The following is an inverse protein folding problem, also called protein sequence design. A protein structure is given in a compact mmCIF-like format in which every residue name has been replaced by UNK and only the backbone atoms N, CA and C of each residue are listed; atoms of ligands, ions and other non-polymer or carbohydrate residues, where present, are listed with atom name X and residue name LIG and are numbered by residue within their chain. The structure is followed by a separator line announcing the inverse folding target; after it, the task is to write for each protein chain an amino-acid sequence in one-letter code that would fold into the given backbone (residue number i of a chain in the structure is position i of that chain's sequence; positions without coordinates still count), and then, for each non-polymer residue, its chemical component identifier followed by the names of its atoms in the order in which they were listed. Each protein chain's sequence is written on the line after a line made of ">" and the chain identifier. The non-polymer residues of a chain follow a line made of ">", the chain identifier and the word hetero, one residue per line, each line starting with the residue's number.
data_IF_455062034472
#
_entry.id   IF_455062034472
#
_cell.length_a   1.000
_cell.length_b   1.000
_cell.length_c   1.000
_cell.angle_alpha   90.00
_cell.angle_beta   90.00
_cell.angle_gamma   90.00
#
_symmetry.space_group_name_H-M   'P 1'
#
loop_
_entity.id
_entity.type
_entity.pdbx_description
1 polymer ?
#
# COMPACT_ATOMS: atom_id res chain seq x y z
N UNK A 1 -14.33 -0.72 -50.42
CA UNK A 1 -14.05 -0.09 -49.21
C UNK A 1 -13.64 -1.54 -48.42
N UNK A 2 -11.70 -1.66 -48.68
CA UNK A 2 -11.39 -2.79 -48.01
C UNK A 2 -12.01 -2.85 -46.82
N UNK A 3 -12.72 -3.56 -45.61
CA UNK A 3 -12.34 -3.95 -44.23
C UNK A 3 -11.33 -4.87 -43.68
N UNK A 4 -10.77 -3.34 -42.95
CA UNK A 4 -9.35 -4.27 -42.39
C UNK A 4 -9.57 -5.24 -40.77
N UNK A 5 -10.15 -6.11 -41.04
CA UNK A 5 -9.87 -7.07 -40.10
C UNK A 5 -8.36 -6.96 -39.26
N UNK A 6 -8.73 -6.25 -37.67
CA UNK A 6 -8.34 -6.08 -36.82
C UNK A 6 -7.80 -7.24 -35.88
N UNK A 7 -6.79 -8.27 -36.08
CA UNK A 7 -6.71 -9.31 -35.87
C UNK A 7 -5.74 -8.99 -34.26
N UNK A 8 -6.84 -9.23 -33.20
CA UNK A 8 -6.35 -9.09 -31.72
C UNK A 8 -5.80 -10.35 -31.73
N UNK A 9 -4.22 -9.64 -31.50
CA UNK A 9 -3.31 -11.30 -31.56
C UNK A 9 -3.54 -10.87 -29.62
N UNK A 10 -4.14 -12.31 -29.68
CA UNK A 10 -4.15 -13.00 -28.07
C UNK A 10 -2.79 -12.93 -27.75
N UNK A 11 -1.98 -12.26 -27.04
CA UNK A 11 -1.01 -12.80 -26.34
C UNK A 11 -1.37 -13.57 -25.10
N UNK A 12 -1.19 -15.11 -25.48
CA UNK A 12 -0.96 -15.66 -24.56
C UNK A 12 0.14 -16.01 -23.75
N UNK A 13 0.09 -15.00 -22.08
CA UNK A 13 1.22 -14.67 -21.65
C UNK A 13 1.05 -15.50 -20.93
N UNK A 14 2.63 -16.40 -20.27
CA UNK A 14 2.59 -17.95 -19.77
C UNK A 14 1.54 -17.41 -18.12
N UNK A 15 0.75 -18.56 -18.04
CA UNK A 15 0.09 -18.19 -16.44
C UNK A 15 1.19 -18.41 -15.39
N UNK A 16 1.75 -16.94 -15.27
CA UNK A 16 2.71 -16.81 -14.14
C UNK A 16 1.91 -17.02 -13.27
N UNK A 17 1.66 -18.14 -11.77
CA UNK A 17 0.99 -17.44 -11.02
C UNK A 17 0.90 -16.08 -9.97
N UNK A 18 -0.10 -14.88 -10.71
CA UNK A 18 0.23 -13.12 -10.08
C UNK A 18 -0.19 -13.49 -8.77
N UNK A 19 0.46 -12.41 -8.06
CA UNK A 19 -0.18 -12.42 -6.64
C UNK A 19 -1.65 -11.36 -6.87
N UNK A 20 -1.89 -10.60 -7.68
CA UNK A 20 -2.35 -9.75 -8.20
C UNK A 20 -3.61 -9.87 -9.30
N UNK A 21 -4.59 -9.16 -8.98
CA UNK A 21 -5.92 -9.62 -9.85
C UNK A 21 -5.76 -8.93 -11.01
N UNK A 22 -5.36 -7.46 -10.77
CA UNK A 22 -5.68 -6.57 -12.32
C UNK A 22 -3.51 -5.40 -11.79
N UNK A 23 -3.27 -5.06 -13.10
CA UNK A 23 -2.48 -3.69 -12.39
C UNK A 23 -2.93 -2.88 -13.82
N UNK A 24 -2.61 -1.97 -13.24
CA UNK A 24 -3.10 0.04 -13.81
C UNK A 24 -1.80 0.70 -13.57
N UNK A 25 -1.97 1.78 -14.68
CA UNK A 25 -1.17 3.00 -14.61
C UNK A 25 -1.82 4.11 -14.12
N UNK A 26 -0.84 4.89 -12.37
CA UNK A 26 -1.59 6.10 -12.12
C UNK A 26 -1.18 6.92 -12.73
N UNK A 27 -1.40 8.25 -12.80
CA UNK A 27 -1.40 9.69 -13.55
C UNK A 27 0.22 10.05 -13.39
N UNK A 28 1.42 9.24 -12.96
CA UNK A 28 2.37 9.37 -13.11
C UNK A 28 3.37 8.16 -14.07
N UNK A 29 1.95 7.11 -14.59
CA UNK A 29 3.11 6.04 -15.61
C UNK A 29 3.55 5.32 -14.12
N UNK A 30 2.99 5.18 -13.20
CA UNK A 30 3.57 4.21 -12.12
C UNK A 30 2.70 3.33 -12.43
N UNK A 31 2.89 1.98 -12.25
CA UNK A 31 2.05 0.41 -12.71
C UNK A 31 2.08 -0.17 -11.23
N UNK A 32 0.45 0.11 -10.47
CA UNK A 32 0.23 -0.29 -9.27
C UNK A 32 -0.34 -1.64 -9.78
N UNK A 33 -0.33 -2.52 -8.35
CA UNK A 33 -0.89 -3.71 -8.50
C UNK A 33 -1.85 -3.96 -7.33
N UNK A 34 -3.67 -4.52 -7.66
CA UNK A 34 -4.38 -4.10 -7.18
C UNK A 34 -5.31 -5.75 -6.85
N UNK A 35 -5.58 -6.53 -5.77
CA UNK A 35 -6.78 -7.63 -5.88
C UNK A 35 -8.08 -7.28 -5.51
N UNK A 36 -9.03 -7.63 -6.38
CA UNK A 36 -10.33 -7.49 -6.00
C UNK A 36 -10.96 -7.86 -4.60
N UNK A 37 -11.46 -7.11 -3.74
CA UNK A 37 -11.64 -7.59 -2.50
C UNK A 37 -13.22 -7.18 -2.44
N UNK A 38 -14.15 -7.49 -1.30
CA UNK A 38 -15.90 -7.25 -1.43
C UNK A 38 -16.70 -7.70 -2.50
N UNK A 39 -15.97 -9.44 -2.89
CA UNK A 39 -16.89 -9.67 -3.99
C UNK A 39 -16.48 -9.45 -4.69
N UNK A 40 -15.64 -8.34 -5.57
CA UNK A 40 -14.69 -7.82 -6.54
C UNK A 40 -15.55 -6.34 -6.86
N UNK A 41 -16.36 -5.98 -5.67
CA UNK A 41 -16.45 -4.38 -5.78
C UNK A 41 -15.94 -3.25 -5.41
N UNK A 42 -14.45 -3.64 -4.63
CA UNK A 42 -13.46 -2.77 -4.35
C UNK A 42 -11.88 -3.52 -4.44
N UNK A 43 -11.50 -2.63 -4.22
CA UNK A 43 -9.85 -3.06 -4.59
C UNK A 43 -8.86 -3.01 -3.43
N UNK A 44 -7.93 -3.70 -3.07
CA UNK A 44 -6.82 -3.43 -2.39
C UNK A 44 -5.35 -3.28 -3.33
N UNK A 45 -4.85 -2.45 -2.69
CA UNK A 45 -3.60 -2.20 -3.21
C UNK A 45 -2.62 -3.26 -2.87
N UNK A 46 -1.77 -3.96 -3.80
CA UNK A 46 -0.81 -5.25 -3.51
C UNK A 46 0.32 -5.34 -4.22
N UNK A 47 1.01 -6.32 -4.16
CA UNK A 47 2.75 -6.22 -4.70
C UNK A 47 2.33 -7.37 -6.07
N UNK A 48 3.39 -7.19 -7.11
CA UNK A 48 3.87 -8.12 -8.30
C UNK A 48 3.85 -9.39 -7.77
N UNK A 49 4.02 -10.40 -8.60
CA UNK A 49 4.29 -11.76 -8.89
C UNK A 49 3.67 -12.68 -7.47
N UNK A 50 3.72 -14.03 -7.44
CA UNK A 50 3.34 -14.53 -6.83
C UNK A 50 3.47 -14.90 -4.68
N UNK A 51 4.31 -13.85 -4.47
CA UNK A 51 4.74 -14.21 -3.33
C UNK A 51 5.69 -12.64 -3.17
N UNK A 52 5.52 -12.20 -1.88
CA UNK A 52 5.62 -10.35 -1.28
C UNK A 52 7.41 -10.70 -1.50
N UNK A 53 8.20 -11.74 -1.82
CA UNK A 53 9.07 -12.13 -1.60
C UNK A 53 10.10 -12.29 -3.45
N UNK A 54 9.57 -12.29 -4.05
CA UNK A 54 9.79 -12.86 -5.13
C UNK A 54 10.51 -10.96 -6.17
N UNK A 55 9.60 -10.10 -5.71
CA UNK A 55 9.90 -8.79 -5.89
C UNK A 55 10.24 -7.94 -5.02
N UNK A 56 11.70 -7.03 -4.93
CA UNK A 56 11.73 -6.33 -4.51
C UNK A 56 12.01 -4.89 -4.94
N UNK A 57 11.53 -3.60 -4.29
CA UNK A 57 11.74 -2.25 -4.91
C UNK A 57 11.02 -2.20 -6.11
N UNK A 58 9.14 -2.93 -5.89
CA UNK A 58 8.71 -2.69 -7.05
C UNK A 58 8.43 -1.39 -7.07
N UNK A 59 7.86 -0.53 -6.42
CA UNK A 59 7.41 0.92 -6.19
C UNK A 59 9.06 1.30 -5.29
N UNK A 60 9.18 3.10 -6.45
CA UNK A 60 10.14 3.59 -5.98
C UNK A 60 10.01 5.05 -5.95
N UNK A 61 10.49 5.88 -5.82
CA UNK A 61 10.05 7.49 -5.85
C UNK A 61 8.40 7.83 -4.82
N UNK A 62 8.29 8.33 -5.73
CA UNK A 62 6.66 9.13 -4.97
C UNK A 62 5.96 8.20 -5.72
N UNK A 63 4.90 7.68 -4.82
CA UNK A 63 3.87 6.70 -5.56
C UNK A 63 2.67 7.67 -5.46
N UNK A 64 1.53 7.46 -6.60
CA UNK A 64 -0.03 8.41 -5.34
C UNK A 64 -1.06 7.04 -6.01
N UNK A 65 -1.38 6.96 -4.98
CA UNK A 65 -2.60 5.46 -5.07
C UNK A 65 -4.14 6.20 -5.39
N UNK A 66 -4.51 6.13 -6.79
CA UNK A 66 -5.58 6.92 -6.85
C UNK A 66 -6.79 6.17 -6.47
N UNK A 67 -8.20 7.35 -5.74
CA UNK A 67 -8.91 6.37 -5.08
C UNK A 67 -10.13 5.74 -5.80
N UNK A 68 -9.64 5.48 -7.06
CA UNK A 68 -10.99 4.71 -8.10
C UNK A 68 -10.00 4.49 -9.22
N UNK A 69 -10.45 3.16 -9.39
CA UNK A 69 -9.29 2.57 -10.66
C UNK A 69 -10.99 2.12 -11.35
N UNK A 70 -10.02 1.94 -12.91
CA UNK A 70 -10.87 2.06 -13.59
C UNK A 70 -10.87 0.72 -15.05
N UNK A 71 -10.99 -0.80 -15.11
CA UNK A 71 -10.49 -1.84 -15.30
C UNK A 71 -11.52 -2.38 -16.05
N UNK A 72 -11.78 -2.79 -17.13
CA UNK A 72 -12.62 -3.10 -18.22
C UNK A 72 -13.74 -2.71 -18.13
N UNK A 73 -14.25 -1.22 -18.15
CA UNK A 73 -15.15 -1.05 -18.20
C UNK A 73 -15.87 -0.34 -16.73
N UNK A 74 -15.17 -1.28 -15.51
CA UNK A 74 -15.94 -1.05 -14.17
C UNK A 74 -15.09 -0.09 -13.30
N UNK A 75 -15.80 0.70 -12.75
CA UNK A 75 -14.80 1.61 -11.74
C UNK A 75 -14.90 1.01 -10.32
N UNK A 76 -13.67 0.81 -9.48
CA UNK A 76 -14.05 0.66 -8.19
C UNK A 76 -13.33 1.37 -7.50
N UNK A 77 -13.68 1.80 -6.45
CA UNK A 77 -12.63 1.83 -5.06
C UNK A 77 -11.71 1.56 -4.73
N UNK A 78 -10.77 2.13 -4.67
CA UNK A 78 -9.53 1.43 -3.95
C UNK A 78 -10.01 2.04 -2.31
N UNK A 79 -9.88 0.27 -1.28
CA UNK A 79 -10.25 0.77 -0.20
C UNK A 79 -9.39 0.39 0.98
N UNK A 80 -8.33 -0.34 0.68
CA UNK A 80 -7.59 -1.11 1.38
C UNK A 80 -6.28 -1.01 0.82
N UNK A 81 -4.94 -0.78 1.87
CA UNK A 81 -3.69 -0.95 1.18
C UNK A 81 -2.91 -2.34 1.88
N UNK A 82 -2.81 -3.34 1.12
CA UNK A 82 -3.06 -5.10 1.77
C UNK A 82 -1.81 -5.31 2.44
N UNK A 83 -1.62 -6.57 2.98
CA UNK A 83 -0.30 -6.78 3.73
C UNK A 83 0.66 -6.72 2.38
N UNK A 84 1.79 -6.36 3.34
CA UNK A 84 3.18 -6.65 2.19
C UNK A 84 3.06 -6.00 1.16
N UNK A 85 1.89 -4.52 0.33
CA UNK A 85 2.11 -4.19 -0.71
C UNK A 85 3.18 -3.40 -0.96
N UNK A 86 3.75 -2.61 0.07
CA UNK A 86 4.53 -2.02 -0.33
C UNK A 86 6.19 -2.38 -0.02
N UNK A 87 6.36 -3.37 0.76
CA UNK A 87 6.95 -4.16 1.39
C UNK A 87 8.44 -4.43 0.95
N UNK A 88 10.08 -4.19 1.53
CA UNK A 88 10.54 -4.54 0.91
C UNK A 88 11.43 -3.27 -0.41
N UNK A 89 10.38 -2.39 -0.44
CA UNK A 89 10.49 -0.90 -1.29
C UNK A 89 11.28 -0.37 -0.77
N UNK A 90 12.45 -0.42 -1.05
CA UNK A 90 13.84 0.58 0.20
C UNK A 90 13.92 1.78 -1.10
N UNK A 91 13.34 1.93 -2.14
CA UNK A 91 13.47 3.03 -3.06
C UNK A 91 12.30 4.13 -3.00
N UNK A 92 11.27 3.64 -2.35
CA UNK A 92 9.61 4.37 -2.00
C UNK A 92 10.40 5.27 -1.25
N UNK A 93 9.99 6.54 -1.48
CA UNK A 93 10.42 8.13 -1.06
C UNK A 93 9.47 8.53 -0.11
N UNK A 94 8.18 8.78 -0.60
CA UNK A 94 7.10 8.54 -0.38
C UNK A 94 5.68 8.47 -0.70
N UNK A 95 4.41 8.10 -0.67
CA UNK A 95 3.05 7.68 -1.08
C UNK A 95 2.01 8.32 -0.60
N UNK A 96 1.38 8.79 -1.23
CA UNK A 96 0.02 9.41 -1.37
C UNK A 96 -1.38 8.63 -1.08
N UNK A 97 -1.77 8.35 -0.36
CA UNK A 97 -2.97 7.39 0.26
C UNK A 97 -4.18 8.05 -0.06
N UNK A 98 -5.31 7.53 -0.79
CA UNK A 98 -6.66 8.58 -0.63
C UNK A 98 -7.10 8.17 0.39
N UNK A 99 -8.34 9.38 0.56
CA UNK A 99 -9.30 9.10 1.58
C UNK A 99 -10.60 8.03 1.23
N UNK A 100 -10.51 7.34 0.13
CA UNK A 100 -11.40 6.19 -0.20
C UNK A 100 -10.50 4.39 1.12
N UNK A 101 -9.35 5.32 1.29
CA UNK A 101 -8.97 3.53 1.86
C UNK A 101 -9.20 3.93 3.66
N UNK A 102 -9.70 2.80 3.85
CA UNK A 102 -10.22 2.43 5.40
C UNK A 102 -8.73 1.40 6.21
N UNK A 103 -7.91 1.44 5.98
CA UNK A 103 -7.17 0.04 6.45
C UNK A 103 -5.72 -0.01 5.87
N UNK A 104 -4.80 -0.10 6.40
CA UNK A 104 -3.39 -0.70 6.43
C UNK A 104 -2.94 -1.76 6.48
N UNK A 105 -2.79 -2.60 6.10
CA UNK A 105 -2.78 -3.90 6.07
C UNK A 105 -1.18 -4.19 6.97
N UNK A 106 -0.98 -5.75 8.07
CA UNK A 106 0.19 -6.15 8.28
C UNK A 106 1.49 -6.21 7.34
N UNK A 107 2.50 -5.57 7.55
CA UNK A 107 3.60 -5.34 6.81
C UNK A 107 3.71 -4.21 5.39
N UNK A 108 2.74 -3.91 5.67
CA UNK A 108 2.51 -3.14 4.17
C UNK A 108 2.98 -2.17 3.74
N UNK A 109 4.00 -1.28 4.50
CA UNK A 109 5.60 -0.77 3.99
C UNK A 109 6.71 -1.26 4.77
N UNK A 110 6.69 -2.63 5.38
CA UNK A 110 7.65 -3.07 6.00
C UNK A 110 8.89 -3.17 5.16
N UNK A 111 10.12 -2.27 5.69
CA UNK A 111 11.79 -2.23 5.49
C UNK A 111 11.31 -1.20 3.69
N UNK A 112 10.47 0.05 4.43
CA UNK A 112 10.49 0.93 3.11
C UNK A 112 11.48 2.31 3.51
N UNK A 113 13.18 1.69 3.46
CA UNK A 113 14.16 2.24 4.37
C UNK A 113 14.15 4.28 3.57
N UNK A 114 13.91 4.25 2.95
CA UNK A 114 13.36 5.35 2.01
C UNK A 114 12.88 6.42 2.60
N UNK A 115 11.75 5.86 2.81
CA UNK A 115 10.13 6.68 3.20
C UNK A 115 10.55 7.67 3.87
N UNK A 116 10.24 9.02 3.54
CA UNK A 116 10.97 9.98 4.75
C UNK A 116 9.23 10.60 5.62
N UNK A 117 8.10 10.18 5.00
CA UNK A 117 6.76 10.74 5.62
C UNK A 117 6.11 9.98 4.95
N UNK A 118 4.92 9.81 5.75
CA UNK A 118 3.31 9.21 4.98
C UNK A 118 2.05 10.16 5.71
N UNK A 119 1.19 10.50 4.95
CA UNK A 119 -0.14 10.53 5.44
C UNK A 119 -0.85 9.78 5.34
N UNK A 120 -1.44 9.53 6.28
CA UNK A 120 -2.66 8.63 7.22
C UNK A 120 -3.92 9.17 6.67
N UNK A 121 -4.92 9.15 5.90
CA UNK A 121 -6.13 9.56 5.87
C UNK A 121 -6.79 9.66 7.09
N UNK A 122 -7.53 10.57 7.03
CA UNK A 122 -8.87 10.41 8.25
C UNK A 122 -10.15 9.26 8.06
N UNK A 123 -9.73 8.64 7.11
CA UNK A 123 -10.58 7.18 6.54
C UNK A 123 -9.82 6.10 7.57
N UNK A 124 -8.74 5.97 7.20
CA UNK A 124 -8.22 4.90 8.02
C UNK A 124 -8.37 4.54 9.72
N UNK A 125 -8.91 3.82 9.85
CA UNK A 125 -9.18 2.82 11.36
C UNK A 125 -8.25 2.23 11.65
N UNK A 126 -7.68 1.53 11.16
CA UNK A 126 -6.79 0.21 11.57
C UNK A 126 -5.40 0.56 11.06
N UNK A 127 -4.00 0.43 11.90
CA UNK A 127 -3.13 0.19 11.23
C UNK A 127 -2.50 -1.14 11.53
N UNK A 128 -2.37 -1.99 11.08
CA UNK A 128 -1.30 -3.53 10.72
C UNK A 128 -0.34 -3.80 11.45
N UNK A 129 -0.06 -5.04 11.81
CA UNK A 129 1.11 -5.41 12.42
C UNK A 129 2.48 -5.47 11.81
N UNK A 130 3.85 -4.68 12.12
CA UNK A 130 4.57 -4.49 11.47
C UNK A 130 4.56 -3.15 9.82
N UNK A 131 3.06 -2.70 10.32
CA UNK A 131 3.34 -1.92 8.87
C UNK A 131 4.03 -1.10 8.19
N UNK A 132 5.01 -0.62 9.14
CA UNK A 132 5.89 0.53 8.66
C UNK A 132 7.13 0.05 9.62
N UNK A 133 7.27 -1.16 10.03
CA UNK A 133 8.55 -1.60 10.62
C UNK A 133 9.65 -1.73 9.73
N UNK A 134 10.36 -1.25 10.11
CA UNK A 134 11.84 -0.53 9.75
C UNK A 134 12.12 0.38 8.86
N UNK A 135 11.15 1.15 8.66
CA UNK A 135 11.02 2.47 7.35
C UNK A 135 11.90 3.42 8.70
N UNK A 136 13.45 3.04 8.66
CA UNK A 136 14.52 4.17 9.39
C UNK A 136 14.67 5.63 8.67
N UNK A 137 13.89 5.87 7.42
CA UNK A 137 14.03 7.41 6.80
C UNK A 137 12.94 8.24 7.40
N UNK A 138 11.70 7.20 7.97
CA UNK A 138 10.37 8.13 8.64
C UNK A 138 10.71 9.11 9.66
N UNK A 139 10.67 10.30 9.33
CA UNK A 139 10.88 11.46 10.18
C UNK A 139 9.37 11.86 11.10
N UNK A 140 8.75 11.72 10.23
CA UNK A 140 7.14 12.02 11.68
C UNK A 140 6.39 11.18 10.96
N UNK A 141 5.12 10.90 11.37
CA UNK A 141 3.83 10.32 11.18
C UNK A 141 2.60 10.99 12.13
N UNK A 142 1.54 11.47 11.68
CA UNK A 142 0.35 11.88 12.32
C UNK A 142 -0.59 10.72 12.06
N UNK A 143 -0.98 10.56 13.15
CA UNK A 143 -1.65 9.05 13.57
C UNK A 143 -3.26 10.30 13.77
N UNK A 144 -4.33 9.44 12.96
CA UNK A 144 -5.41 10.81 12.49
C UNK A 144 -6.32 10.00 13.72
N UNK A 145 -7.34 10.85 13.97
CA UNK A 145 -8.37 10.99 14.83
C UNK A 145 -9.24 9.60 14.68
N UNK A 146 -9.18 8.93 13.45
CA UNK A 146 -10.48 7.67 13.07
C UNK A 146 -9.30 6.87 13.67
N UNK A 147 -8.09 6.77 14.01
CA UNK A 147 -7.38 5.11 14.17
C UNK A 147 -8.00 4.49 15.91
N UNK A 148 -8.33 3.53 15.40
CA UNK A 148 -8.72 2.98 16.80
C UNK A 148 -7.60 1.65 17.50
N UNK A 149 -7.03 1.08 16.52
CA UNK A 149 -5.98 0.22 16.83
C UNK A 149 -4.64 0.23 16.18
N UNK A 150 -3.68 -0.09 16.59
CA UNK A 150 -2.35 -0.04 16.16
C UNK A 150 -1.28 -1.05 16.44
N UNK A 151 -1.16 -2.04 15.26
CA UNK A 151 -0.83 -3.78 15.59
C UNK A 151 0.76 -3.55 16.48
N UNK A 152 1.00 -5.23 16.36
CA UNK A 152 2.28 -5.08 17.09
C UNK A 152 3.39 -4.66 16.21
N UNK A 153 4.45 -4.24 16.68
CA UNK A 153 5.62 -3.80 16.07
C UNK A 153 5.39 -2.52 14.68
N UNK A 154 4.40 -1.93 14.89
CA UNK A 154 4.28 -1.54 13.81
C UNK A 154 4.78 -0.17 13.19
N UNK A 155 5.50 0.04 13.71
CA UNK A 155 6.46 1.04 13.99
C UNK A 155 7.79 0.92 14.69
N UNK A 156 8.23 -0.05 14.62
CA UNK A 156 9.34 -0.69 15.32
C UNK A 156 10.81 -0.85 14.45
N UNK A 157 11.73 -0.20 15.32
CA UNK A 157 12.85 0.58 14.34
C UNK A 157 12.53 1.80 13.20
N UNK A 158 11.64 2.44 13.43
CA UNK A 158 11.78 3.38 12.82
C UNK A 158 12.73 4.73 13.52
N UNK A 159 13.92 4.40 12.94
CA UNK A 159 14.97 4.87 14.04
C UNK A 159 14.76 6.70 13.90
N UNK A 160 14.07 7.17 12.30
CA UNK A 160 14.59 8.59 12.30
C UNK A 160 13.18 9.40 13.04
N UNK A 161 12.16 8.50 13.42
CA UNK A 161 10.79 9.00 14.22
C UNK A 161 11.49 9.38 15.34
N UNK A 162 11.33 11.32 15.57
CA UNK A 162 11.56 11.96 16.59
C UNK A 162 10.26 12.00 17.68
N UNK A 163 9.22 11.63 17.22
CA UNK A 163 7.74 12.20 17.85
C UNK A 163 7.00 11.53 17.09
N UNK A 164 5.69 11.13 18.12
CA UNK A 164 4.56 10.70 17.48
C UNK A 164 3.56 11.37 18.44
N UNK A 165 2.20 11.64 17.83
CA UNK A 165 1.44 11.65 18.68
C UNK A 165 0.40 10.51 18.39
N UNK A 166 0.08 10.33 20.03
CA UNK A 166 -0.97 9.27 19.81
C UNK A 166 -3.05 9.86 19.94
N UNK A 167 -3.26 9.78 19.24
CA UNK A 167 -4.76 10.31 19.42
C UNK A 167 -5.81 9.56 20.44
N UNK A 168 -6.42 10.31 21.36
CA UNK A 168 -7.82 9.48 21.99
C UNK A 168 -8.73 8.98 21.59
N UNK A 169 -8.40 8.60 20.29
CA UNK A 169 -9.52 7.27 19.79
C UNK A 169 -8.71 5.99 19.67
N UNK A 170 -7.34 6.19 20.01
CA UNK A 170 -6.74 4.76 19.75
C UNK A 170 -7.15 3.94 20.83
N UNK A 171 -7.41 3.22 21.04
CA UNK A 171 -8.19 2.19 22.28
C UNK A 171 -6.88 1.14 22.37
N UNK A 172 -6.70 0.62 21.89
CA UNK A 172 -5.48 -0.44 21.69
C UNK A 172 -3.61 -0.11 20.94
N UNK A 173 -2.59 -0.43 21.29
CA UNK A 173 -1.25 -0.53 21.09
C UNK A 173 -1.15 -1.90 21.14
N UNK A 174 -0.45 -2.62 19.71
CA UNK A 174 -0.10 -3.76 19.96
C UNK A 174 1.33 -3.85 20.82
N UNK A 175 2.00 -4.93 21.00
CA UNK A 175 3.47 -5.05 21.44
C UNK A 175 4.22 -4.82 20.28
N UNK A 176 5.47 -3.88 21.39
CA UNK A 176 6.54 -3.55 20.56
C UNK A 176 6.43 -2.71 19.37
N UNK A 177 4.93 -1.81 19.49
CA UNK A 177 4.63 -0.86 18.00
C UNK A 177 5.49 -0.14 17.65
N UNK A 178 6.39 0.34 18.94
CA UNK A 178 7.34 1.91 18.76
C UNK A 178 8.75 1.27 19.45
N UNK A 179 9.16 0.13 18.98
CA UNK A 179 10.46 -0.22 19.67
C UNK A 179 11.14 -0.04 18.75
N UNK A 180 12.87 0.66 19.36
CA UNK A 180 13.68 1.39 18.49
C UNK A 180 13.46 2.15 17.74
N UNK A 181 12.39 2.93 18.02
CA UNK A 181 11.85 4.24 17.39
C UNK A 181 12.75 5.29 18.35
N UNK A 182 14.21 5.86 17.76
CA UNK A 182 14.80 6.92 18.37
C UNK A 182 15.59 7.28 17.58
#
# INVERSE_FOLDING_TARGET
>A
MKKQLLLFAMILLPLVASAHDIEVQNADGVTIYYNYINNGTELEVTYQGSSYSSYSDEYQGNVVISEEVTYMNRTRKVTSIGSNAFRDCTGLTSVTIPNSVTSIGDYAFYYCSKLTSVTIPNSVTSIGGGAFSNCSGLTSVTIPNSVTSIGNYAFEYCSGLTSVTIPNSVTSIGGSAFYNCI
#
